data_IF_785252280254
#
_entry.id   IF_785252280254
#
_cell.length_a   1.000
_cell.length_b   1.000
_cell.length_c   1.000
_cell.angle_alpha   90.00
_cell.angle_beta   90.00
_cell.angle_gamma   90.00
#
_symmetry.space_group_name_H-M   'P 1'
#
loop_
_entity.id
_entity.type
_entity.pdbx_description
1 polymer ?
#
# COMPACT_ATOMS: atom_id res chain seq x y z
N UNK A 1 15.09 8.81 -0.36
CA UNK A 1 14.74 9.51 -1.53
C UNK A 1 14.37 7.73 -2.52
N UNK A 2 14.40 6.67 -1.92
CA UNK A 2 13.94 5.23 -2.22
C UNK A 2 12.34 5.44 -1.70
N UNK A 3 12.28 5.53 -0.73
CA UNK A 3 10.86 5.40 -0.16
C UNK A 3 9.70 6.05 -0.47
N UNK A 4 9.74 7.15 -1.57
CA UNK A 4 9.10 8.28 -2.06
C UNK A 4 8.88 7.43 -3.18
N UNK A 5 9.79 6.44 -4.18
CA UNK A 5 9.43 5.75 -5.46
C UNK A 5 8.27 4.37 -5.03
N UNK A 6 8.69 3.56 -3.52
CA UNK A 6 7.91 3.19 -3.29
C UNK A 6 6.47 3.13 -3.39
N UNK A 7 6.39 4.09 -2.32
CA UNK A 7 4.74 5.06 -2.20
C UNK A 7 3.96 5.23 -3.59
N UNK A 8 4.85 5.41 -4.50
CA UNK A 8 4.30 6.29 -6.35
C UNK A 8 4.02 4.89 -6.48
N UNK A 9 4.76 3.97 -6.19
CA UNK A 9 4.56 2.60 -7.12
C UNK A 9 3.09 1.94 -6.58
N UNK A 10 3.11 2.03 -5.08
CA UNK A 10 1.65 1.81 -5.21
C UNK A 10 0.61 2.29 -5.17
N UNK A 11 0.65 3.99 -5.14
CA UNK A 11 -0.42 4.79 -6.10
C UNK A 11 -0.56 4.78 -7.30
N UNK A 12 0.66 4.31 -8.21
CA UNK A 12 0.04 3.96 -9.29
C UNK A 12 -0.41 3.23 -9.65
N UNK A 13 -0.76 2.01 -9.46
CA UNK A 13 -1.05 0.73 -9.48
C UNK A 13 -2.99 0.46 -8.69
N UNK A 14 -2.90 1.47 -7.32
CA UNK A 14 -4.33 1.90 -7.03
C UNK A 14 -4.97 2.85 -8.80
N UNK A 15 -4.29 4.07 -9.14
CA UNK A 15 -4.71 4.68 -9.73
C UNK A 15 -5.14 4.29 -11.49
N UNK A 16 -4.05 2.78 -11.88
CA UNK A 16 -4.30 2.42 -12.97
C UNK A 16 -5.41 0.98 -12.87
N UNK A 17 -6.18 0.89 -11.27
CA UNK A 17 -6.81 -0.21 -11.23
C UNK A 17 -8.19 0.56 -11.15
N UNK A 18 -8.29 1.55 -10.58
CA UNK A 18 -9.08 2.82 -11.10
C UNK A 18 -9.69 3.08 -12.12
N UNK A 19 -8.52 3.66 -12.90
CA UNK A 19 -9.34 3.87 -14.47
C UNK A 19 -9.64 2.78 -15.23
N UNK A 20 -9.66 1.35 -15.06
CA UNK A 20 -9.78 0.42 -15.43
C UNK A 20 -11.43 -0.06 -15.21
N UNK A 21 -12.00 0.92 -14.35
CA UNK A 21 -13.07 0.18 -13.67
C UNK A 21 -12.90 -1.20 -13.14
N UNK A 22 -11.67 -1.41 -12.56
CA UNK A 22 -11.41 -2.94 -11.86
C UNK A 22 -11.76 -2.65 -10.34
N UNK A 23 -12.81 -2.54 -9.24
CA UNK A 23 -12.79 -2.60 -8.49
C UNK A 23 -12.28 -3.34 -7.47
N UNK A 24 -12.33 -4.56 -7.78
CA UNK A 24 -11.06 -5.63 -7.30
C UNK A 24 -9.77 -5.47 -7.38
N UNK A 25 -8.88 -5.00 -8.39
CA UNK A 25 -7.84 -4.98 -8.56
C UNK A 25 -7.45 -3.57 -7.97
N UNK A 26 -8.46 -2.50 -7.68
CA UNK A 26 -8.26 -1.27 -6.82
C UNK A 26 -8.11 -1.98 -5.55
N UNK A 27 -9.10 -2.47 -5.19
CA UNK A 27 -8.94 -3.12 -3.19
C UNK A 27 -8.09 -3.80 -3.16
N UNK A 28 -7.21 -4.45 -4.32
CA UNK A 28 -6.34 -5.59 -3.74
C UNK A 28 -4.82 -4.78 -3.80
N UNK A 29 -4.70 -4.03 -5.01
CA UNK A 29 -3.83 -2.91 -4.68
C UNK A 29 -3.62 -1.86 -3.60
N UNK A 30 -4.56 -1.19 -3.08
CA UNK A 30 -5.05 -0.41 -1.81
C UNK A 30 -4.45 -1.54 -0.31
N UNK A 31 -4.94 -2.94 -0.35
CA UNK A 31 -4.64 -3.29 0.39
C UNK A 31 -2.76 -3.73 0.49
N UNK A 32 -2.28 -4.27 -0.67
CA UNK A 32 -0.68 -4.39 -0.54
C UNK A 32 -0.38 -3.11 0.17
N UNK A 33 -0.44 -2.13 -0.20
CA UNK A 33 -0.40 -0.42 -0.29
C UNK A 33 -0.37 -0.73 1.37
N UNK A 34 -1.50 -0.88 1.85
CA UNK A 34 -1.73 -0.36 3.53
C UNK A 34 -0.69 -1.80 4.55
N UNK A 35 -0.56 -3.17 3.67
CA UNK A 35 0.27 -4.05 4.12
C UNK A 35 1.54 -3.72 4.16
N UNK A 36 2.34 -3.15 3.35
CA UNK A 36 3.38 -2.42 2.84
C UNK A 36 3.96 -0.86 3.95
N UNK A 37 2.66 -0.22 3.95
CA UNK A 37 2.45 0.59 5.19
C UNK A 37 2.71 0.57 6.14
N UNK A 38 2.18 -0.39 6.55
CA UNK A 38 2.27 -1.04 8.30
C UNK A 38 3.08 -2.13 8.16
N UNK A 39 4.08 -2.75 7.29
CA UNK A 39 5.13 -3.55 8.01
C UNK A 39 6.32 -2.08 7.89
N UNK A 40 6.18 -1.06 7.26
CA UNK A 40 7.22 0.47 7.53
C UNK A 40 7.31 1.12 8.69
N UNK A 41 5.62 1.16 9.30
CA UNK A 41 5.61 2.30 10.14
C UNK A 41 4.81 1.81 11.39
N UNK A 42 5.08 0.47 11.39
CA UNK A 42 4.76 -0.38 12.80
C UNK A 42 6.01 -1.58 13.15
N UNK A 43 6.95 -0.80 13.43
CA UNK A 43 7.96 -2.07 13.79
C UNK A 43 7.63 -2.54 15.70
N UNK A 44 6.85 -2.08 16.03
CA UNK A 44 6.07 -2.17 17.21
C UNK A 44 5.51 -2.40 18.00
N UNK A 45 4.42 -3.21 17.68
CA UNK A 45 4.01 -4.41 18.21
C UNK A 45 4.48 -6.01 19.04
N UNK A 46 5.57 -5.03 19.62
CA UNK A 46 6.59 -5.99 20.66
C UNK A 46 6.27 -4.80 22.11
N UNK A 47 5.18 -4.33 22.21
CA UNK A 47 4.82 -4.22 24.27
C UNK A 47 3.85 -4.74 24.09
N UNK A 48 3.37 -6.40 25.39
CA UNK A 48 2.60 -6.29 26.01
C UNK A 48 2.98 -5.68 27.24
N UNK A 49 2.06 -4.63 27.72
CA UNK A 49 1.86 -4.35 28.97
C UNK A 49 0.73 -4.97 30.17
#
# INVERSE_FOLDING_TARGET
>A
ELENRISFAGHKNVFEAIERHDPEAAGQAMREHLENARRKFNPGQSKPD
#
